data_IF_278610872207
#
_entry.id   IF_278610872207
#
_cell.length_a   1.000
_cell.length_b   1.000
_cell.length_c   1.000
_cell.angle_alpha   90.00
_cell.angle_beta   90.00
_cell.angle_gamma   90.00
#
_symmetry.space_group_name_H-M   'P 1'
#
loop_
_entity.id
_entity.type
_entity.pdbx_description
1 polymer ?
#
# COMPACT_ATOMS: atom_id res chain seq x y z
N UNK A 1 10.08 13.90 -14.54
CA UNK A 1 9.82 11.90 -13.43
C UNK A 1 10.74 11.03 -14.55
N UNK A 2 10.93 10.75 -15.31
CA UNK A 2 11.42 9.44 -15.85
C UNK A 2 13.40 9.31 -15.65
N UNK A 3 13.65 10.93 -15.65
CA UNK A 3 15.14 10.51 -15.24
C UNK A 3 15.85 10.64 -13.64
N UNK A 4 14.38 11.24 -12.90
CA UNK A 4 14.52 10.79 -11.47
C UNK A 4 14.78 9.39 -11.50
N UNK A 5 13.93 8.46 -11.68
CA UNK A 5 13.61 7.18 -11.46
C UNK A 5 14.93 6.21 -12.45
N UNK A 6 15.03 6.73 -13.05
CA UNK A 6 16.56 6.34 -14.09
C UNK A 6 17.88 6.48 -12.90
N UNK A 7 17.87 7.55 -12.71
CA UNK A 7 18.92 7.85 -11.70
C UNK A 7 18.24 7.08 -10.37
N UNK A 8 17.64 7.02 -9.78
CA UNK A 8 17.40 5.76 -8.83
C UNK A 8 17.53 4.72 -8.72
N UNK A 9 17.50 4.18 -9.72
CA UNK A 9 17.74 2.82 -10.65
C UNK A 9 19.29 2.45 -10.23
N UNK A 10 20.10 3.72 -10.89
CA UNK A 10 21.60 3.85 -10.55
C UNK A 10 22.14 3.76 -9.07
N UNK A 11 21.46 4.26 -8.24
CA UNK A 11 21.80 4.98 -6.82
C UNK A 11 21.12 3.79 -5.94
N UNK A 12 19.99 3.11 -6.36
CA UNK A 12 19.36 2.11 -6.03
C UNK A 12 20.81 1.13 -5.70
N UNK A 13 20.86 0.30 -6.65
CA UNK A 13 22.46 -0.37 -6.93
C UNK A 13 23.31 -0.02 -6.62
N UNK A 14 23.89 1.23 -6.39
CA UNK A 14 24.98 1.68 -5.27
C UNK A 14 24.71 1.34 -4.07
N UNK A 15 23.55 1.91 -3.15
CA UNK A 15 23.36 1.60 -1.91
C UNK A 15 23.36 0.14 -1.84
N UNK A 16 22.73 -0.90 -2.42
CA UNK A 16 23.01 -2.36 -2.18
C UNK A 16 24.52 -2.93 -1.79
N UNK A 17 24.98 -2.34 -3.28
CA UNK A 17 26.58 -2.60 -2.34
C UNK A 17 27.45 -2.18 -1.13
N UNK A 18 26.35 -1.13 -0.07
CA UNK A 18 26.77 -0.41 0.64
C UNK A 18 26.61 -1.26 1.81
N UNK A 19 25.40 -2.04 1.75
CA UNK A 19 24.83 -3.03 2.66
C UNK A 19 25.29 -3.92 3.16
N UNK A 20 26.05 -3.71 4.65
CA UNK A 20 27.15 -5.14 4.70
C UNK A 20 27.30 -5.26 6.34
N UNK A 21 27.04 -6.40 6.88
CA UNK A 21 26.89 -7.13 8.17
C UNK A 21 27.97 -7.93 8.76
N UNK A 22 28.22 -8.33 9.91
CA UNK A 22 29.10 -9.12 10.35
C UNK A 22 28.51 -10.46 10.94
N UNK A 23 29.15 -11.43 10.94
CA UNK A 23 29.17 -12.61 11.77
C UNK A 23 28.23 -12.22 13.28
N UNK A 24 27.43 -12.83 13.42
CA UNK A 24 26.52 -12.58 14.66
C UNK A 24 25.96 -11.46 14.74
N UNK A 25 25.28 -10.67 14.01
CA UNK A 25 24.92 -9.47 14.17
C UNK A 25 23.18 -9.70 14.88
N UNK A 26 23.19 -8.65 15.75
CA UNK A 26 22.03 -8.94 16.24
C UNK A 26 20.76 -8.15 15.17
N UNK A 27 19.38 -8.23 15.65
CA UNK A 27 18.31 -7.77 14.94
C UNK A 27 18.48 -6.39 14.57
N UNK A 28 18.88 -5.40 15.89
CA UNK A 28 19.10 -3.69 15.69
C UNK A 28 20.42 -3.62 14.23
N UNK A 29 21.33 -4.51 14.40
CA UNK A 29 22.84 -4.19 13.34
C UNK A 29 21.92 -4.47 11.97
N UNK A 30 20.82 -5.91 11.34
CA UNK A 30 20.63 -5.85 10.59
C UNK A 30 19.63 -5.04 10.06
N UNK A 31 18.43 -4.36 10.73
CA UNK A 31 18.08 -3.42 10.40
C UNK A 31 18.37 -1.88 10.08
N UNK A 32 19.47 -1.93 11.05
CA UNK A 32 20.51 -0.51 10.88
C UNK A 32 21.12 -0.84 9.47
N UNK A 33 21.57 -1.60 8.99
CA UNK A 33 22.49 -2.37 8.11
C UNK A 33 21.69 -1.99 6.37
N UNK A 34 20.67 -2.49 6.62
CA UNK A 34 19.44 -2.23 5.39
C UNK A 34 19.43 -0.87 5.31
N UNK A 35 18.69 0.05 6.54
CA UNK A 35 18.64 1.50 6.47
C UNK A 35 19.64 2.00 6.37
N UNK A 36 20.96 1.93 6.22
CA UNK A 36 22.42 2.78 5.75
C UNK A 36 22.12 2.90 4.33
N UNK A 37 21.50 1.20 3.66
CA UNK A 37 21.76 1.42 2.22
C UNK A 37 20.22 2.61 1.62
N UNK A 38 19.48 1.86 2.30
CA UNK A 38 17.91 3.01 1.82
C UNK A 38 18.21 4.51 1.79
N UNK A 39 18.93 5.05 2.91
CA UNK A 39 19.26 6.79 3.91
C UNK A 39 19.63 7.03 2.57
N UNK A 40 21.23 6.35 2.70
CA UNK A 40 22.34 6.63 1.73
C UNK A 40 21.83 7.11 0.01
N UNK A 41 20.91 6.07 -0.08
CA UNK A 41 20.18 5.84 -1.47
C UNK A 41 19.14 7.22 -1.79
N UNK A 42 18.64 7.63 -0.78
CA UNK A 42 17.38 8.84 -0.67
C UNK A 42 18.37 9.78 -0.78
N UNK A 43 19.08 9.78 0.26
CA UNK A 43 19.79 11.21 0.26
C UNK A 43 20.48 11.53 -1.00
N UNK A 44 21.19 10.81 -2.01
CA UNK A 44 22.10 10.93 -2.99
C UNK A 44 20.85 11.19 -4.36
N UNK A 45 19.60 10.33 -4.04
CA UNK A 45 18.89 10.88 -5.01
C UNK A 45 18.17 12.42 -5.00
N UNK A 46 18.37 12.98 -3.47
CA UNK A 46 17.39 14.06 -3.42
C UNK A 46 18.25 15.52 -4.04
N UNK A 47 19.56 14.56 -3.46
CA UNK A 47 20.57 15.65 -4.18
C UNK A 47 20.75 15.78 -5.84
N UNK A 48 20.43 14.76 -6.42
CA UNK A 48 20.52 14.96 -8.02
C UNK A 48 19.32 14.98 -8.56
N UNK A 49 18.18 15.06 -7.97
CA UNK A 49 17.16 16.18 -8.25
C UNK A 49 17.02 16.99 -8.26
N UNK A 50 17.81 17.69 -7.69
CA UNK A 50 18.08 19.49 -7.99
C UNK A 50 19.01 19.45 -9.00
N UNK A 51 20.24 18.36 -9.44
CA UNK A 51 21.06 18.78 -10.64
C UNK A 51 19.98 18.32 -11.67
N UNK A 52 19.14 17.19 -11.70
CA UNK A 52 18.47 16.88 -13.02
C UNK A 52 17.59 18.16 -13.44
N UNK A 53 16.67 18.67 -12.33
CA UNK A 53 15.58 19.91 -12.54
C UNK A 53 16.21 21.24 -13.07
N UNK A 54 17.47 21.31 -12.44
CA UNK A 54 18.72 22.72 -12.75
C UNK A 54 18.63 22.73 -14.35
N UNK A 55 19.42 21.48 -14.41
CA UNK A 55 19.99 21.37 -15.96
C UNK A 55 18.84 21.22 -17.22
N UNK A 56 17.65 20.56 -16.57
CA UNK A 56 16.52 20.36 -17.67
C UNK A 56 16.11 22.16 -18.04
N UNK A 57 16.70 23.09 -16.99
CA UNK A 57 15.76 24.34 -17.32
C UNK A 57 14.26 24.49 -16.76
N UNK A 58 13.96 23.69 -15.74
CA UNK A 58 12.57 23.46 -15.63
C UNK A 58 12.08 25.05 -15.01
N UNK A 59 11.53 25.98 -14.81
CA UNK A 59 10.36 26.56 -14.31
C UNK A 59 10.38 26.23 -12.88
N UNK A 60 10.66 27.21 -11.86
CA UNK A 60 10.53 26.65 -10.45
C UNK A 60 11.06 25.21 -9.88
N UNK A 61 12.35 25.17 -10.68
CA UNK A 61 13.05 23.95 -10.38
C UNK A 61 13.40 23.18 -8.81
N UNK A 62 13.69 24.61 -8.01
CA UNK A 62 13.96 24.90 -6.72
C UNK A 62 12.98 24.21 -6.18
N UNK A 63 11.66 24.52 -6.44
CA UNK A 63 10.17 24.32 -5.86
C UNK A 63 9.82 22.71 -5.89
N UNK A 64 10.21 22.40 -7.36
CA UNK A 64 9.79 20.92 -7.98
C UNK A 64 10.87 19.94 -7.11
N UNK A 65 11.98 20.80 -6.73
CA UNK A 65 12.96 19.71 -6.31
C UNK A 65 12.77 19.44 -4.55
N UNK A 66 11.92 20.47 -4.12
CA UNK A 66 11.68 20.03 -2.78
C UNK A 66 9.95 19.67 -2.76
N UNK A 67 9.05 19.63 -3.92
CA UNK A 67 8.24 18.72 -3.89
C UNK A 67 8.24 17.10 -4.19
N UNK A 68 10.03 16.64 -4.97
CA UNK A 68 10.37 15.33 -5.22
C UNK A 68 10.88 15.10 -3.96
N UNK A 69 11.48 15.95 -2.88
CA UNK A 69 12.02 15.71 -1.23
C UNK A 69 10.84 15.63 -0.13
N UNK A 70 9.60 16.02 -0.69
CA UNK A 70 8.59 15.70 -0.15
C UNK A 70 8.05 14.76 0.41
N UNK A 71 8.05 14.17 -1.13
CA UNK A 71 7.71 12.64 -1.21
C UNK A 71 8.23 11.50 -0.63
N UNK A 72 10.02 11.88 -0.84
CA UNK A 72 10.74 11.03 -0.25
C UNK A 72 11.16 10.61 1.65
N UNK A 73 10.94 12.23 1.67
CA UNK A 73 10.78 12.18 3.59
C UNK A 73 9.24 11.41 4.40
N UNK A 74 8.48 11.69 2.94
CA UNK A 74 6.82 11.11 3.34
C UNK A 74 7.02 9.48 3.73
N UNK A 75 7.94 8.81 2.85
CA UNK A 75 8.05 7.32 2.33
C UNK A 75 9.06 7.04 3.51
N UNK A 76 9.92 7.65 3.97
CA UNK A 76 10.68 7.67 5.38
C UNK A 76 10.28 7.94 6.56
N UNK A 77 9.30 8.49 6.75
CA UNK A 77 8.62 8.58 8.41
C UNK A 77 7.23 7.24 8.16
N UNK A 78 6.86 7.18 6.86
CA UNK A 78 5.91 6.05 6.91
C UNK A 78 6.44 4.65 6.98
N UNK A 79 7.55 4.56 6.68
CA UNK A 79 8.39 2.95 6.71
C UNK A 79 8.99 3.02 8.28
N UNK A 80 9.57 4.02 9.04
CA UNK A 80 9.73 4.21 10.41
C UNK A 80 8.42 3.99 10.93
N UNK A 81 7.38 4.79 10.99
CA UNK A 81 6.09 4.50 11.72
C UNK A 81 5.86 3.42 11.74
N UNK A 82 6.04 2.12 10.34
CA UNK A 82 5.18 1.14 10.20
C UNK A 82 6.04 0.37 11.09
N UNK A 83 7.84 0.42 11.00
CA UNK A 83 8.76 -0.57 11.86
C UNK A 83 8.03 -0.16 13.35
N UNK A 84 7.98 1.31 14.06
CA UNK A 84 7.77 1.10 15.19
C UNK A 84 6.75 0.37 15.69
N UNK A 85 5.50 0.49 15.01
CA UNK A 85 4.03 -0.20 15.27
C UNK A 85 4.10 -1.82 14.82
N UNK A 86 4.92 -2.88 14.29
CA UNK A 86 5.23 -4.15 13.86
C UNK A 86 6.35 -4.36 14.38
N UNK A 87 7.60 -4.04 14.93
CA UNK A 87 8.80 -4.52 15.29
C UNK A 87 8.49 -4.83 16.92
N UNK A 88 9.12 -6.35 17.38
CA UNK A 88 8.83 -6.59 18.79
C UNK A 88 9.90 -5.83 19.51
N UNK A 89 11.05 -5.21 18.84
CA UNK A 89 11.69 -4.50 19.30
C UNK A 89 11.35 -3.16 19.96
N UNK A 90 10.22 -2.86 19.79
CA UNK A 90 9.32 -1.75 20.29
C UNK A 90 8.44 -1.95 21.46
N UNK A 91 7.86 -1.17 21.98
CA UNK A 91 6.62 -0.92 22.81
C UNK A 91 5.68 -1.31 22.20
N UNK A 92 4.69 -0.94 21.13
CA UNK A 92 3.44 -1.73 20.68
C UNK A 92 3.46 -2.93 20.31
N UNK A 93 3.99 -3.43 19.86
CA UNK A 93 4.08 -4.90 19.58
C UNK A 93 4.16 -5.72 20.61
N UNK A 94 5.01 -5.32 21.83
CA UNK A 94 5.21 -5.97 23.40
C UNK A 94 4.26 -5.75 23.39
N UNK A 95 3.10 -4.62 23.55
CA UNK A 95 1.91 -4.90 24.79
C UNK A 95 1.13 -6.10 23.96
N UNK A 96 1.17 -5.93 22.75
CA UNK A 96 0.50 -7.28 21.50
C UNK A 96 0.77 -8.47 22.32
N UNK A 97 1.90 -8.46 22.60
CA UNK A 97 2.72 -10.30 22.87
C UNK A 97 2.36 -10.23 24.71
N UNK A 98 2.44 -9.16 25.43
CA UNK A 98 2.04 -9.09 26.68
C UNK A 98 0.34 -9.57 26.75
N UNK A 99 -0.30 -9.03 25.76
CA UNK A 99 -2.13 -9.32 25.85
C UNK A 99 -1.91 -10.90 25.74
N UNK A 100 -0.91 -11.87 24.97
CA UNK A 100 -1.63 -13.17 25.19
C UNK A 100 -1.46 -14.20 25.88
N UNK A 101 -0.89 -13.88 27.51
CA UNK A 101 -1.16 -14.13 29.20
C UNK A 101 -2.76 -14.13 29.16
N UNK A 102 -3.44 -13.41 28.80
CA UNK A 102 -4.86 -13.23 29.01
C UNK A 102 -5.81 -14.17 28.15
N UNK A 103 -5.47 -14.28 26.62
CA UNK A 103 -5.49 -15.50 25.87
C UNK A 103 -5.98 -14.66 24.65
N UNK A 104 -6.41 -15.52 23.45
CA UNK A 104 -6.71 -15.12 22.09
C UNK A 104 -7.46 -13.64 21.51
N UNK A 105 -8.22 -13.83 22.73
CA UNK A 105 -9.49 -12.28 22.35
C UNK A 105 -8.81 -10.92 22.83
N UNK A 106 -7.78 -11.40 23.75
CA UNK A 106 -7.14 -10.29 23.74
C UNK A 106 -6.03 -9.22 22.58
N UNK A 107 -5.66 -10.51 22.56
CA UNK A 107 -4.37 -10.65 21.17
C UNK A 107 -5.12 -9.66 19.85
N UNK A 108 -6.19 -10.25 19.94
CA UNK A 108 -7.08 -9.76 18.67
C UNK A 108 -7.59 -7.96 18.74
N UNK A 109 -8.01 -8.51 19.67
CA UNK A 109 -8.64 -6.89 20.30
C UNK A 109 -6.89 -5.91 20.28
N UNK A 110 -6.46 -6.20 21.29
CA UNK A 110 -5.05 -5.73 21.13
C UNK A 110 -4.33 -4.98 19.63
N UNK A 111 -4.52 -6.10 18.82
CA UNK A 111 -3.50 -5.53 16.98
C UNK A 111 -4.60 -5.38 16.61
N UNK A 112 -5.89 -5.11 16.72
CA UNK A 112 -6.94 -4.52 15.36
C UNK A 112 -6.86 -2.78 16.43
N UNK A 113 -6.90 -2.88 17.95
CA UNK A 113 -6.60 -1.67 18.28
C UNK A 113 -5.12 -0.92 18.18
N UNK A 114 -4.21 -1.48 17.86
CA UNK A 114 -3.15 -1.28 17.29
C UNK A 114 -2.93 -0.74 15.95
N UNK A 115 -3.73 -1.19 15.31
CA UNK A 115 -3.80 -0.85 13.66
C UNK A 115 -4.65 0.31 13.41
N UNK A 116 -5.86 0.67 14.27
CA UNK A 116 -5.96 1.62 14.16
C UNK A 116 -5.83 3.13 14.60
N UNK A 117 -4.68 2.62 15.68
CA UNK A 117 -4.03 3.41 15.99
C UNK A 117 -2.59 4.21 15.20
N UNK A 118 -2.14 3.07 14.38
CA UNK A 118 -1.26 3.47 13.54
C UNK A 118 -1.06 3.98 12.37
N UNK A 119 -2.55 3.98 12.18
CA UNK A 119 -2.83 5.09 10.78
C UNK A 119 -2.54 6.49 10.87
N UNK A 120 -2.47 6.85 12.46
CA UNK A 120 -2.59 8.51 12.27
C UNK A 120 -1.19 8.95 11.85
N UNK A 121 -0.10 8.98 11.74
CA UNK A 121 1.37 8.95 11.47
C UNK A 121 1.50 8.94 9.99
N UNK A 122 1.28 7.87 9.41
CA UNK A 122 1.06 8.05 7.74
C UNK A 122 -0.44 8.61 7.38
N UNK A 123 -1.00 8.81 7.79
CA UNK A 123 -2.23 9.94 7.59
C UNK A 123 -1.75 11.49 7.37
N UNK A 124 -0.97 11.63 8.59
CA UNK A 124 -0.73 13.22 8.76
C UNK A 124 0.24 13.33 7.88
N UNK A 125 0.88 11.91 7.81
CA UNK A 125 2.25 12.63 6.92
C UNK A 125 1.91 12.91 5.53
N UNK A 126 1.30 12.32 4.72
CA UNK A 126 0.63 12.47 3.70
C UNK A 126 -0.20 13.58 3.53
N UNK A 127 -0.64 14.07 4.25
CA UNK A 127 -1.53 15.42 4.05
C UNK A 127 -0.64 16.53 4.22
N UNK A 128 1.00 16.07 5.09
CA UNK A 128 1.67 17.14 4.68
C UNK A 128 1.97 17.14 3.74
N UNK A 129 2.70 16.38 3.25
CA UNK A 129 3.78 15.79 2.17
C UNK A 129 2.40 16.29 0.72
N UNK A 130 1.51 16.01 0.65
CA UNK A 130 0.36 16.72 -0.17
C UNK A 130 0.39 18.51 -0.26
N UNK A 131 0.25 19.05 1.07
CA UNK A 131 0.19 20.27 1.32
C UNK A 131 1.50 20.56 0.92
N UNK A 132 2.66 20.39 1.20
CA UNK A 132 4.73 20.93 1.44
C UNK A 132 4.40 20.74 -0.45
N UNK A 133 4.31 19.40 -1.13
CA UNK A 133 4.59 19.26 -2.65
C UNK A 133 3.53 20.48 -3.27
N UNK A 134 2.32 20.67 -2.94
CA UNK A 134 1.46 21.33 -3.98
C UNK A 134 2.32 22.99 -3.68
N UNK A 135 2.64 23.28 -2.30
CA UNK A 135 3.06 25.20 -2.19
C UNK A 135 4.48 25.22 -2.76
N UNK A 136 4.95 23.48 -2.51
CA UNK A 136 6.73 23.89 -3.10
C UNK A 136 6.36 24.07 -4.52
N UNK A 137 5.67 23.56 -5.66
CA UNK A 137 5.51 23.73 -6.82
C UNK A 137 4.94 25.28 -7.48
N UNK A 138 4.48 25.86 -6.08
CA UNK A 138 3.77 26.85 -6.46
C UNK A 138 4.02 28.36 -6.01
N UNK A 139 5.46 28.12 -5.75
CA UNK A 139 6.81 28.94 -4.92
C UNK A 139 5.79 29.90 -3.67
N UNK A 140 4.84 29.27 -2.83
CA UNK A 140 4.44 28.96 -1.80
C UNK A 140 2.99 30.48 -2.04
N UNK A 141 2.81 30.78 -3.29
CA UNK A 141 1.89 31.89 -3.87
C UNK A 141 -0.05 31.10 -3.11
N UNK A 142 -0.43 31.10 -1.56
CA UNK A 142 -1.24 31.00 -0.80
C UNK A 142 -2.16 31.69 -1.03
N UNK A 143 -1.96 32.95 -1.60
CA UNK A 143 -3.64 33.97 -2.20
C UNK A 143 -3.90 33.35 -3.43
N UNK A 144 -2.74 33.27 -4.41
CA UNK A 144 -4.02 32.50 -5.34
C UNK A 144 -3.79 30.80 -5.50
N UNK A 145 -3.97 30.16 -4.94
CA UNK A 145 -3.94 28.93 -4.38
C UNK A 145 -4.33 28.14 -5.27
N UNK A 146 -5.97 28.38 -5.50
CA UNK A 146 -7.06 28.00 -5.78
C UNK A 146 -7.29 28.52 -7.18
N UNK A 147 -5.96 29.03 -8.02
CA UNK A 147 -6.02 29.59 -9.44
C UNK A 147 -5.66 28.69 -10.53
N UNK A 148 -6.11 28.82 -11.21
CA UNK A 148 -6.15 27.73 -12.71
C UNK A 148 -4.94 27.01 -13.09
N UNK A 149 -3.62 28.27 -13.15
CA UNK A 149 -2.66 28.14 -13.14
C UNK A 149 -1.26 26.97 -11.81
N UNK A 150 -1.92 27.64 -10.67
CA UNK A 150 -1.12 27.20 -9.07
C UNK A 150 -1.59 25.63 -9.20
N UNK A 151 -3.18 25.69 -9.43
CA UNK A 151 -3.70 24.09 -9.23
C UNK A 151 -2.96 22.94 -10.24
N UNK A 152 -3.05 23.48 -11.36
CA UNK A 152 -2.18 22.63 -12.40
C UNK A 152 -0.31 22.23 -11.76
N UNK A 153 0.18 23.59 -11.18
CA UNK A 153 1.58 23.12 -10.66
C UNK A 153 0.98 22.48 -9.95
N UNK A 154 0.54 22.95 -8.56
CA UNK A 154 0.45 22.49 -7.64
C UNK A 154 -0.05 20.63 -8.06
N UNK A 155 -0.67 20.33 -8.66
CA UNK A 155 -1.13 18.80 -8.72
C UNK A 155 -0.03 18.23 -9.38
N UNK A 156 1.20 18.83 -10.86
CA UNK A 156 2.27 18.15 -10.62
C UNK A 156 2.68 17.63 -9.80
N UNK A 157 3.43 19.30 -9.10
CA UNK A 157 4.39 18.76 -7.42
C UNK A 157 3.65 17.70 -6.69
N UNK A 158 2.37 17.27 -6.14
CA UNK A 158 1.87 16.09 -5.98
C UNK A 158 2.05 15.00 -6.66
N UNK A 159 2.25 15.01 -8.35
CA UNK A 159 2.52 13.72 -8.44
C UNK A 159 3.75 13.51 -8.62
N UNK A 160 5.22 14.45 -8.90
CA UNK A 160 6.16 14.06 -9.19
C UNK A 160 6.47 13.95 -7.14
N UNK A 161 6.10 14.01 -6.34
CA UNK A 161 6.28 13.65 -4.67
C UNK A 161 6.05 12.25 -4.98
N UNK A 162 5.12 11.80 -5.64
CA UNK A 162 4.73 10.29 -5.58
C UNK A 162 6.09 9.64 -6.24
N UNK A 163 6.35 10.59 -7.27
CA UNK A 163 7.88 9.60 -8.12
C UNK A 163 8.85 9.54 -6.96
N UNK A 164 9.10 10.57 -6.16
CA UNK A 164 10.22 11.20 -5.26
C UNK A 164 10.35 9.66 -3.82
N UNK A 165 9.05 9.48 -3.45
CA UNK A 165 8.82 8.61 -2.74
C UNK A 165 9.42 7.19 -3.37
N UNK A 166 8.95 6.96 -4.52
CA UNK A 166 9.30 5.49 -5.59
C UNK A 166 10.52 6.02 -5.84
N UNK A 167 11.31 6.49 -5.68
CA UNK A 167 12.60 7.01 -6.75
C UNK A 167 13.71 5.65 -5.93
N UNK A 168 13.81 5.39 -4.68
CA UNK A 168 14.52 4.16 -4.32
C UNK A 168 13.72 2.96 -4.28
N UNK A 169 13.06 2.83 -4.94
CA UNK A 169 12.09 1.62 -5.13
C UNK A 169 13.05 0.40 -5.31
N UNK A 170 14.19 0.36 -6.42
CA UNK A 170 14.69 -0.51 -6.30
C UNK A 170 15.30 -1.50 -4.91
N UNK A 171 16.21 -0.63 -4.14
CA UNK A 171 16.78 -0.75 -2.97
C UNK A 171 15.59 -1.21 -1.69
N UNK A 172 14.20 -0.71 -2.01
CA UNK A 172 12.80 -0.42 -0.72
C UNK A 172 12.74 -2.04 -1.13
N UNK A 173 12.57 -2.56 -2.59
CA UNK A 173 11.79 -3.64 -2.89
C UNK A 173 13.09 -5.06 -3.00
N UNK A 174 14.29 -4.56 -2.73
CA UNK A 174 15.08 -5.75 -2.40
C UNK A 174 14.95 -5.71 -0.92
N UNK A 175 14.82 -5.57 -0.45
CA UNK A 175 14.74 -5.35 1.61
C UNK A 175 13.30 -5.79 1.47
N UNK A 176 12.47 -5.92 0.83
CA UNK A 176 10.95 -6.64 1.01
C UNK A 176 10.88 -7.71 -0.06
N UNK A 177 11.42 -7.70 -0.78
CA UNK A 177 11.90 -9.90 -1.47
C UNK A 177 12.91 -10.38 -0.77
N UNK A 178 13.24 -9.82 0.37
CA UNK A 178 14.62 -10.82 1.56
C UNK A 178 13.44 -11.21 2.32
N UNK A 179 12.64 -11.02 2.80
CA UNK A 179 11.80 -11.77 3.86
C UNK A 179 10.89 -12.96 3.07
N UNK A 180 10.63 -13.02 2.17
CA UNK A 180 9.77 -14.28 1.76
C UNK A 180 11.32 -15.27 1.38
N UNK A 181 12.56 -14.60 0.97
CA UNK A 181 13.73 -15.42 1.02
C UNK A 181 14.23 -16.21 2.71
N UNK A 182 14.11 -15.60 2.79
CA UNK A 182 14.58 -15.55 4.42
C UNK A 182 13.47 -17.00 5.15
N UNK A 183 11.91 -16.77 4.74
CA UNK A 183 11.33 -17.44 5.27
C UNK A 183 11.26 -18.54 4.94
N UNK A 184 11.16 -18.75 3.38
CA UNK A 184 11.63 -20.15 2.49
C UNK A 184 12.71 -20.98 3.11
N UNK A 185 14.17 -20.04 3.68
CA UNK A 185 15.78 -20.32 3.79
C UNK A 185 15.03 -21.43 5.37
N UNK A 186 14.05 -20.83 5.86
CA UNK A 186 14.06 -21.21 7.55
C UNK A 186 12.85 -22.61 7.30
N UNK A 187 11.91 -22.70 6.14
CA UNK A 187 11.49 -23.59 5.76
C UNK A 187 12.53 -24.84 5.56
N UNK A 188 12.97 -24.34 4.63
CA UNK A 188 14.17 -25.42 4.06
C UNK A 188 14.90 -26.19 4.99
N UNK A 189 15.81 -25.29 5.95
CA UNK A 189 16.34 -25.88 6.76
C UNK A 189 15.56 -26.71 8.29
N UNK A 190 14.46 -26.51 8.41
CA UNK A 190 13.07 -27.25 9.31
C UNK A 190 13.26 -28.85 8.49
N UNK A 191 12.48 -28.59 6.68
CA UNK A 191 11.98 -29.81 6.31
C UNK A 191 13.42 -30.68 6.08
N UNK A 192 14.51 -30.25 6.02
CA UNK A 192 15.74 -31.00 5.73
C UNK A 192 16.55 -31.10 7.47
N UNK A 193 15.93 -31.30 8.07
CA UNK A 193 16.25 -31.31 9.83
C UNK A 193 17.98 -30.95 9.97
N UNK A 194 18.01 -30.18 9.64
CA UNK A 194 19.33 -29.17 9.83
C UNK A 194 19.46 -29.04 11.26
N UNK A 195 21.09 -28.46 11.33
CA UNK A 195 21.54 -28.18 12.63
C UNK A 195 20.57 -26.89 13.60
N UNK A 196 20.11 -27.18 14.88
CA UNK A 196 19.12 -25.77 15.78
C UNK A 196 19.57 -24.94 15.45
N UNK A 197 21.04 -24.32 15.22
CA UNK A 197 21.96 -23.25 14.87
C UNK A 197 21.33 -22.66 13.25
N UNK A 198 21.05 -23.17 12.81
CA UNK A 198 20.14 -22.92 11.06
C UNK A 198 19.50 -22.25 11.56
N UNK A 199 18.33 -23.15 11.85
CA UNK A 199 16.94 -22.70 12.23
C UNK A 199 17.02 -21.19 12.92
N UNK A 200 18.29 -21.08 14.27
CA UNK A 200 18.09 -20.43 14.90
C UNK A 200 18.01 -18.86 13.66
N UNK A 201 19.37 -18.75 13.23
CA UNK A 201 20.07 -18.01 12.06
C UNK A 201 18.56 -17.42 11.41
N UNK A 202 17.82 -18.61 10.49
CA UNK A 202 16.62 -18.16 9.82
C UNK A 202 15.78 -17.26 10.30
N UNK A 203 15.37 -17.80 11.51
CA UNK A 203 14.54 -17.40 12.63
C UNK A 203 14.46 -15.85 12.73
N UNK A 204 15.63 -15.71 12.94
CA UNK A 204 16.52 -14.12 13.47
C UNK A 204 15.96 -13.11 12.19
N UNK A 205 16.73 -13.81 10.90
CA UNK A 205 16.24 -12.85 9.07
C UNK A 205 14.86 -13.49 8.88
N UNK A 206 14.15 -14.37 9.11
CA UNK A 206 12.51 -14.40 8.96
C UNK A 206 12.19 -12.82 9.82
N UNK A 207 12.52 -12.88 11.04
CA UNK A 207 11.96 -12.18 11.87
C UNK A 207 11.97 -10.52 11.31
N UNK A 208 13.41 -10.32 10.83
CA UNK A 208 13.81 -9.23 10.08
C UNK A 208 12.69 -8.96 8.49
N UNK A 209 12.53 -10.02 8.13
CA UNK A 209 11.63 -9.71 7.34
C UNK A 209 10.26 -9.39 7.32
N UNK A 210 10.05 -9.92 8.42
CA UNK A 210 8.47 -9.47 8.37
C UNK A 210 8.42 -7.80 8.59
N UNK A 211 9.00 -7.63 9.52
CA UNK A 211 9.50 -6.57 9.70
C UNK A 211 9.32 -5.18 8.36
N UNK A 212 10.55 -5.97 7.28
CA UNK A 212 10.69 -5.04 5.78
C UNK A 212 9.72 -5.23 4.89
N UNK A 213 9.44 -6.24 4.86
CA UNK A 213 7.83 -6.28 4.09
C UNK A 213 6.86 -5.43 4.54
N UNK A 214 6.47 -5.15 5.83
CA UNK A 214 5.83 -4.64 6.17
C UNK A 214 6.15 -2.56 6.46
N UNK A 215 7.38 -2.86 6.30
CA UNK A 215 7.69 -0.87 6.05
C UNK A 215 7.55 -1.03 4.01
N UNK A 216 7.66 -1.92 3.85
CA UNK A 216 7.84 -2.36 1.99
C UNK A 216 6.15 -1.94 1.28
N UNK A 217 5.47 -2.79 2.27
CA UNK A 217 4.08 -2.49 2.15
C UNK A 217 3.36 -1.07 2.61
N UNK A 218 4.00 -0.58 3.73
CA UNK A 218 3.45 0.65 4.05
C UNK A 218 3.89 2.12 2.98
N UNK A 219 5.01 1.49 2.23
CA UNK A 219 5.58 2.51 0.90
C UNK A 219 4.77 2.36 -0.03
N UNK A 220 4.66 1.08 -0.65
CA UNK A 220 3.31 0.82 -1.36
C UNK A 220 2.30 1.45 -1.29
N UNK A 221 1.58 1.55 -0.13
CA UNK A 221 0.08 1.97 0.29
C UNK A 221 0.46 3.74 0.03
N UNK A 222 1.32 4.30 1.02
CA UNK A 222 1.91 5.75 0.98
C UNK A 222 1.82 6.47 -0.63
N UNK A 223 2.62 5.78 -1.43
CA UNK A 223 2.98 6.24 -2.61
C UNK A 223 1.29 6.42 -3.41
N UNK A 224 0.88 4.85 -3.56
CA UNK A 224 0.03 5.27 -3.95
C UNK A 224 -1.61 6.22 -3.60
N UNK A 225 -1.21 6.78 -2.26
CA UNK A 225 -2.12 8.16 -2.28
C UNK A 225 -1.81 9.27 -2.59
N UNK A 226 -0.30 9.38 -2.99
CA UNK A 226 0.43 10.65 -3.99
C UNK A 226 -0.60 10.78 -5.50
N UNK A 227 -0.27 9.01 -5.92
CA UNK A 227 -0.15 8.86 -6.98
C UNK A 227 -1.51 8.90 -7.16
N UNK A 228 -2.85 8.59 -6.44
CA UNK A 228 -4.21 8.52 -6.75
C UNK A 228 -4.55 10.37 -6.96
N UNK A 229 -4.23 10.93 -6.51
CA UNK A 229 -4.42 12.25 -7.37
C UNK A 229 -3.64 12.72 -8.42
N UNK A 230 -2.30 12.62 -8.54
CA UNK A 230 -2.27 12.84 -10.08
C UNK A 230 -2.66 12.23 -11.03
N UNK A 231 -3.35 10.66 -10.90
CA UNK A 231 -4.32 10.22 -11.99
C UNK A 231 -5.71 10.88 -11.81
N UNK A 232 -6.39 11.69 -10.91
CA UNK A 232 -7.13 12.17 -10.68
C UNK A 232 -7.31 13.69 -11.86
N UNK A 233 -6.12 14.60 -12.02
CA UNK A 233 -5.75 14.79 -13.00
C UNK A 233 -5.67 14.69 -13.88
N UNK A 234 -5.24 13.09 -14.22
CA UNK A 234 -5.22 12.65 -15.60
C UNK A 234 -6.29 12.04 -16.18
N UNK A 235 -7.24 11.38 -15.00
CA UNK A 235 -8.86 11.65 -15.94
C UNK A 235 -9.74 12.67 -16.31
N UNK A 236 -9.03 13.84 -15.83
CA UNK A 236 -9.53 15.43 -15.93
C UNK A 236 -9.32 15.35 -17.36
N UNK A 237 -7.94 15.55 -18.05
CA UNK A 237 -7.62 15.54 -18.80
C UNK A 237 -7.70 14.36 -20.42
N UNK A 238 -8.11 13.37 -20.44
CA UNK A 238 -9.40 12.33 -20.87
C UNK A 238 -10.28 12.26 -20.86
N UNK A 239 -11.04 13.13 -19.87
CA UNK A 239 -12.35 13.80 -19.93
C UNK A 239 -12.21 14.96 -21.27
N UNK A 240 -11.85 15.88 -20.66
CA UNK A 240 -11.29 17.10 -22.05
C UNK A 240 -11.37 16.49 -23.76
N UNK A 241 -10.26 15.75 -23.88
CA UNK A 241 -9.56 14.28 -24.93
C UNK A 241 -10.95 14.02 -25.49
N UNK A 242 -11.96 13.47 -24.69
CA UNK A 242 -13.18 12.95 -24.86
C UNK A 242 -14.11 13.41 -25.54
N UNK A 243 -14.44 14.98 -24.74
CA UNK A 243 -15.43 15.86 -25.45
C UNK A 243 -14.94 16.54 -26.71
N UNK A 244 -13.89 16.57 -26.69
CA UNK A 244 -13.61 17.61 -28.35
C UNK A 244 -13.38 16.30 -28.87
N UNK A 245 -13.34 15.01 -29.30
CA UNK A 245 -13.11 13.58 -29.49
C UNK A 245 -14.63 13.83 -30.18
N UNK A 246 -16.13 14.24 -29.50
CA UNK A 246 -17.78 14.18 -29.83
C UNK A 246 -17.92 15.05 -30.44
N UNK A 247 -16.79 16.26 -30.61
CA UNK A 247 -17.12 17.67 -31.21
C UNK A 247 -18.03 18.70 -30.38
N UNK A 248 -17.75 18.17 -29.02
CA UNK A 248 -18.36 19.40 -27.65
C UNK A 248 -16.89 20.55 -27.44
N UNK A 249 -16.80 21.79 -28.47
CA UNK A 249 -15.90 22.27 -28.38
C UNK A 249 -15.61 23.71 -27.37
N UNK A 250 -17.41 23.27 -27.19
CA UNK A 250 -17.20 24.95 -26.06
C UNK A 250 -17.86 24.55 -25.27
N UNK A 251 -17.93 24.60 -23.86
CA UNK A 251 -18.39 24.54 -22.49
C UNK A 251 -19.35 25.79 -22.43
N UNK A 252 -19.90 25.35 -21.86
CA UNK A 252 -20.82 26.25 -22.07
C UNK A 252 -21.54 25.83 -20.00
N UNK A 253 -21.30 26.89 -19.45
CA UNK A 253 -21.78 27.01 -17.69
C UNK A 253 -23.11 27.78 -17.25
N UNK A 254 -23.32 27.36 -16.10
CA UNK A 254 -24.73 27.34 -15.65
C UNK A 254 -25.15 29.04 -15.23
N UNK A 255 -24.01 29.77 -15.48
CA UNK A 255 -24.33 31.50 -15.64
C UNK A 255 -24.58 31.84 -16.75
N UNK A 256 -24.26 31.23 -18.29
CA UNK A 256 -24.55 31.24 -19.42
C UNK A 256 -22.68 31.88 -20.04
N UNK A 257 -21.93 31.79 -19.31
CA UNK A 257 -20.14 32.31 -19.60
C UNK A 257 -20.11 30.95 -20.92
N UNK A 258 -19.03 30.96 -21.92
CA UNK A 258 -18.64 29.82 -22.14
C UNK A 258 -17.44 29.80 -22.53
N UNK A 259 -16.49 29.01 -22.51
CA UNK A 259 -14.85 28.42 -22.55
C UNK A 259 -14.66 27.65 -23.68
N UNK A 260 -13.81 27.68 -24.56
CA UNK A 260 -13.22 26.69 -25.73
C UNK A 260 -13.15 25.26 -24.84
N UNK A 261 -13.36 24.01 -25.44
CA UNK A 261 -13.10 22.83 -24.48
C UNK A 261 -11.56 22.92 -24.39
N UNK A 262 -10.57 22.95 -25.63
CA UNK A 262 -9.44 22.62 -25.62
C UNK A 262 -8.74 24.11 -24.53
N UNK A 263 -8.89 24.79 -23.92
CA UNK A 263 -8.57 25.83 -23.28
C UNK A 263 -9.09 25.89 -22.03
N UNK A 264 -9.80 24.69 -21.44
CA UNK A 264 -10.49 24.73 -20.03
C UNK A 264 -9.87 23.57 -18.87
N UNK A 265 -9.45 24.64 -18.05
CA UNK A 265 -8.57 24.41 -17.15
C UNK A 265 -9.19 23.04 -16.24
N UNK A 266 -8.47 22.24 -15.15
CA UNK A 266 -9.02 21.73 -14.29
C UNK A 266 -9.95 21.98 -13.39
N UNK A 267 -10.29 23.72 -13.28
CA UNK A 267 -10.84 24.51 -12.50
C UNK A 267 -12.58 23.83 -13.10
N UNK A 268 -12.19 24.89 -14.79
CA UNK A 268 -12.86 25.06 -15.28
C UNK A 268 -13.82 23.69 -15.07
N UNK A 269 -13.72 21.91 -15.29
CA UNK A 269 -13.97 21.08 -15.74
C UNK A 269 -14.45 21.13 -13.97
N UNK A 270 -14.13 21.27 -12.47
CA UNK A 270 -14.71 21.42 -11.56
C UNK A 270 -15.91 21.98 -11.83
N UNK A 271 -15.99 23.16 -12.14
CA UNK A 271 -17.03 23.66 -12.34
C UNK A 271 -18.08 23.15 -12.92
N UNK A 272 -18.25 23.22 -14.54
CA UNK A 272 -18.76 22.36 -15.38
C UNK A 272 -19.44 21.25 -14.85
N UNK A 273 -18.58 20.19 -14.40
CA UNK A 273 -19.69 19.01 -13.51
C UNK A 273 -19.79 19.17 -12.00
N UNK A 274 -19.95 20.41 -11.42
CA UNK A 274 -20.02 20.63 -10.36
C UNK A 274 -19.84 19.97 -9.34
N UNK A 275 -18.86 19.59 -9.21
CA UNK A 275 -17.82 18.37 -8.22
C UNK A 275 -17.68 19.64 -7.02
N UNK A 276 -18.78 18.79 -5.91
CA UNK A 276 -18.90 20.12 -4.90
C UNK A 276 -19.11 19.16 -3.57
N UNK A 277 -18.55 19.72 -2.61
CA UNK A 277 -18.73 18.03 -1.55
C UNK A 277 -20.47 18.69 -0.70
N UNK A 278 -21.07 19.37 -1.45
CA UNK A 278 -22.81 19.75 -1.30
C UNK A 278 -22.98 19.04 -2.34
N UNK A 279 -22.94 18.41 -3.53
CA UNK A 279 -23.23 17.44 -4.81
C UNK A 279 -23.92 16.45 -4.25
N UNK A 280 -25.02 15.70 -3.89
CA UNK A 280 -25.31 14.69 -3.97
C UNK A 280 -25.12 13.73 -4.75
N UNK A 281 -24.31 13.48 -6.49
CA UNK A 281 -23.70 12.93 -7.20
C UNK A 281 -22.14 12.51 -6.59
N UNK A 282 -21.57 13.58 -6.37
CA UNK A 282 -20.05 13.32 -5.56
C UNK A 282 -20.37 12.65 -4.28
N UNK A 283 -21.24 13.26 -3.15
CA UNK A 283 -21.23 12.59 -1.99
C UNK A 283 -21.46 10.66 -2.36
N UNK A 284 -22.35 10.30 -3.33
CA UNK A 284 -23.02 9.22 -3.53
C UNK A 284 -21.41 8.42 -3.89
N UNK A 285 -20.61 8.93 -4.89
CA UNK A 285 -19.07 8.25 -5.45
C UNK A 285 -18.60 8.69 -3.93
N UNK A 286 -18.36 9.00 -3.48
CA UNK A 286 -17.15 9.12 -2.35
C UNK A 286 -18.03 7.69 -1.20
N UNK A 287 -19.39 7.88 -1.15
CA UNK A 287 -19.43 6.83 -0.12
C UNK A 287 -19.18 4.94 -1.07
N UNK A 288 -19.82 5.31 -2.08
CA UNK A 288 -19.42 4.11 -3.37
C UNK A 288 -17.74 3.65 -2.76
N UNK A 289 -16.83 4.77 -3.10
CA UNK A 289 -15.71 4.78 -3.01
C UNK A 289 -15.11 4.30 -1.66
N UNK A 290 -15.36 4.42 -0.68
CA UNK A 290 -15.17 3.79 0.38
C UNK A 290 -15.63 3.28 0.75
N UNK A 291 -17.04 2.68 0.68
CA UNK A 291 -17.81 1.02 0.90
C UNK A 291 -16.50 -0.04 -0.05
N UNK A 292 -16.32 0.36 -1.01
CA UNK A 292 -15.33 -0.50 -2.06
C UNK A 292 -14.16 -0.89 -1.85
N UNK A 293 -13.32 0.18 -0.69
CA UNK A 293 -12.24 -0.64 0.07
C UNK A 293 -13.09 -1.81 1.48
N UNK A 294 -14.18 -1.56 1.94
CA UNK A 294 -14.63 -2.14 3.24
C UNK A 294 -15.12 -3.35 2.03
N UNK A 295 -15.71 -3.66 1.54
CA UNK A 295 -16.93 -4.63 0.49
C UNK A 295 -15.32 -5.53 -0.12
N UNK A 296 -14.20 -4.58 -0.42
CA UNK A 296 -12.92 -5.93 -1.27
C UNK A 296 -12.31 -6.66 -0.17
N UNK A 297 -11.97 -5.98 1.18
CA UNK A 297 -11.49 -6.50 2.32
C UNK A 297 -12.26 -7.57 2.42
N UNK A 298 -13.36 -7.86 2.72
CA UNK A 298 -14.63 -8.65 3.35
C UNK A 298 -14.41 -9.66 2.37
N UNK A 299 -14.25 -9.38 1.10
CA UNK A 299 -14.69 -10.55 0.42
C UNK A 299 -13.49 -11.34 0.26
N UNK A 300 -11.78 -11.05 0.00
CA UNK A 300 -10.73 -11.15 0.21
C UNK A 300 -10.16 -12.10 1.58
N UNK A 301 -10.66 -11.47 2.57
CA UNK A 301 -10.66 -12.05 3.80
C UNK A 301 -11.72 -13.34 4.17
N UNK A 302 -13.09 -13.36 3.72
CA UNK A 302 -13.42 -14.48 3.63
C UNK A 302 -13.15 -15.48 2.61
N UNK A 303 -12.81 -15.41 1.41
CA UNK A 303 -12.34 -16.05 0.18
C UNK A 303 -11.06 -16.91 1.12
N UNK A 304 -9.92 -16.08 1.87
CA UNK A 304 -8.84 -16.54 2.32
C UNK A 304 -9.23 -17.63 3.37
N UNK A 305 -10.34 -17.10 4.65
CA UNK A 305 -11.67 -18.10 5.82
C UNK A 305 -11.63 -19.65 4.99
N UNK A 306 -12.46 -19.47 3.91
CA UNK A 306 -13.04 -20.53 2.78
C UNK A 306 -11.68 -21.60 3.09
N UNK A 307 -10.74 -21.21 1.92
CA UNK A 307 -9.77 -21.68 1.33
C UNK A 307 -9.01 -22.38 3.19
N UNK A 308 -8.34 -21.54 3.83
CA UNK A 308 -7.87 -22.17 5.33
C UNK A 308 -8.93 -23.12 5.53
N UNK A 309 -10.07 -23.12 5.87
CA UNK A 309 -10.91 -24.03 6.66
C UNK A 309 -10.53 -25.69 5.81
N UNK A 310 -10.87 -25.25 4.47
CA UNK A 310 -10.62 -26.67 3.62
C UNK A 310 -8.93 -27.10 3.61
N UNK A 311 -8.20 -26.38 3.89
CA UNK A 311 -7.08 -26.96 3.80
C UNK A 311 -6.51 -27.63 5.29
N UNK A 312 -6.96 -26.77 6.26
CA UNK A 312 -7.39 -27.62 7.94
C UNK A 312 -8.04 -28.80 7.50
N UNK A 313 -8.90 -29.09 6.96
CA UNK A 313 -9.89 -30.37 6.94
C UNK A 313 -9.34 -31.35 6.21
N UNK A 314 -8.43 -31.37 4.99
CA UNK A 314 -7.31 -31.95 4.56
C UNK A 314 -6.38 -32.42 5.13
N UNK A 315 -5.20 -31.55 5.71
CA UNK A 315 -4.30 -31.52 6.71
C UNK A 315 -5.17 -32.51 7.81
N UNK A 316 -6.04 -32.44 8.29
CA UNK A 316 -6.70 -33.51 9.42
C UNK A 316 -7.00 -34.73 8.99
N UNK A 317 -7.33 -35.03 7.88
CA UNK A 317 -7.50 -35.92 6.87
C UNK A 317 -6.54 -37.08 6.87
N UNK A 318 -5.22 -36.19 6.01
CA UNK A 318 -4.18 -36.95 6.17
C UNK A 318 -3.19 -37.69 7.23
N UNK A 319 -3.49 -36.53 8.42
CA UNK A 319 -3.21 -37.25 9.67
C UNK A 319 -4.12 -38.57 10.45
N UNK A 320 -5.21 -38.50 10.30
CA UNK A 320 -5.91 -39.62 10.29
C UNK A 320 -5.74 -40.62 9.41
N UNK A 321 -5.99 -40.67 7.91
CA UNK A 321 -5.89 -41.58 7.55
C UNK A 321 -4.87 -42.48 6.79
N UNK A 322 -3.65 -41.33 6.75
CA UNK A 322 -2.28 -41.96 6.65
C UNK A 322 -1.63 -42.33 7.58
N UNK A 323 -1.50 -43.46 7.83
CA UNK A 323 -0.59 -44.47 8.78
C UNK A 323 0.74 -44.11 8.68
N UNK A 324 1.38 -43.55 9.49
CA UNK A 324 2.79 -43.42 9.88
C UNK A 324 3.42 -42.04 9.29
N UNK A 325 1.95 -41.21 9.28
CA UNK A 325 2.74 -39.50 9.23
C UNK A 325 2.69 -39.06 10.21
N UNK A 326 2.52 -39.23 11.27
CA UNK A 326 2.80 -38.35 12.52
C UNK A 326 4.36 -38.83 13.50
N UNK A 327 4.50 -40.13 12.83
CA UNK A 327 5.42 -40.63 13.20
C UNK A 327 6.82 -40.60 12.63
N UNK A 328 6.33 -39.53 11.04
CA UNK A 328 7.71 -39.66 9.91
C UNK A 328 8.10 -40.37 9.11
N UNK A 329 7.18 -41.35 9.05
CA UNK A 329 7.52 -42.51 8.20
C UNK A 329 6.92 -43.11 7.15
N UNK A 330 5.49 -42.08 6.76
CA UNK A 330 5.03 -41.91 5.75
C UNK A 330 5.32 -40.51 5.26
N UNK A 331 5.05 -40.37 3.56
CA UNK A 331 5.39 -38.91 3.38
C UNK A 331 3.77 -38.68 2.91
N UNK A 332 3.30 -37.49 2.99
CA UNK A 332 2.47 -36.40 3.07
C UNK A 332 1.63 -35.91 2.11
N UNK A 333 0.63 -36.05 1.52
CA UNK A 333 0.07 -35.64 0.35
C UNK A 333 0.20 -33.96 -0.19
N UNK A 334 1.43 -33.57 -0.25
CA UNK A 334 1.58 -32.21 -0.53
C UNK A 334 0.92 -31.97 -1.99
N UNK A 335 0.50 -32.16 -2.82
CA UNK A 335 -0.28 -31.75 -4.09
C UNK A 335 -1.29 -32.00 -3.95
N UNK A 336 -2.53 -32.98 -2.84
CA UNK A 336 -3.78 -31.98 -2.39
C UNK A 336 -3.53 -30.37 -2.23
N UNK A 337 -2.67 -30.50 -1.14
CA UNK A 337 -2.74 -29.16 -0.21
C UNK A 337 -2.63 -27.83 -1.78
N UNK A 338 -1.47 -28.18 -2.01
CA UNK A 338 -1.48 -27.02 -3.65
C UNK A 338 -2.34 -27.19 -4.45
N UNK A 339 -3.06 -28.25 -4.63
CA UNK A 339 -4.45 -28.11 -5.38
C UNK A 339 -5.61 -27.10 -4.61
N UNK A 340 -5.75 -27.79 -3.12
CA UNK A 340 -7.13 -26.59 -2.68
C UNK A 340 -6.43 -25.26 -2.82
N UNK A 341 -5.34 -25.07 -2.39
CA UNK A 341 -4.62 -23.18 -2.54
C UNK A 341 -5.10 -22.88 -4.00
N UNK A 342 -4.54 -23.45 -4.79
CA UNK A 342 -4.68 -23.15 -6.17
C UNK A 342 -6.04 -22.98 -6.49
N UNK A 343 -6.81 -23.46 -7.16
CA UNK A 343 -8.01 -23.94 -7.32
C UNK A 343 -8.93 -22.76 -6.43
N UNK A 344 -8.77 -22.72 -5.26
CA UNK A 344 -9.05 -22.15 -3.96
C UNK A 344 -9.02 -20.54 -4.73
N UNK A 345 -7.51 -19.79 -4.22
CA UNK A 345 -7.12 -18.72 -5.23
C UNK A 345 -7.84 -18.40 -6.32
N UNK A 346 -7.67 -19.17 -7.46
CA UNK A 346 -8.39 -18.87 -8.94
C UNK A 346 -9.51 -18.44 -9.10
N UNK A 347 -10.62 -18.95 -8.12
CA UNK A 347 -12.27 -19.06 -8.36
C UNK A 347 -12.41 -17.71 -7.19
N UNK A 348 -11.85 -17.49 -6.12
CA UNK A 348 -12.56 -16.45 -5.26
C UNK A 348 -11.50 -14.87 -5.66
N UNK A 349 -10.56 -14.99 -6.02
CA UNK A 349 -9.75 -14.01 -6.75
C UNK A 349 -10.97 -13.04 -8.21
N UNK A 350 -11.48 -13.93 -8.70
CA UNK A 350 -12.69 -13.29 -9.97
C UNK A 350 -13.57 -12.03 -9.21
N UNK A 351 -14.72 -12.50 -8.54
CA UNK A 351 -15.47 -11.48 -7.92
C UNK A 351 -14.55 -10.60 -7.29
N UNK A 352 -13.50 -9.96 -6.18
CA UNK A 352 -13.45 -8.41 -6.12
C UNK A 352 -12.59 -8.33 -7.19
N UNK A 353 -11.43 -9.00 -8.11
CA UNK A 353 -10.94 -8.28 -8.96
C UNK A 353 -12.25 -7.57 -10.18
N UNK A 354 -13.40 -8.51 -10.25
CA UNK A 354 -14.12 -8.25 -11.20
C UNK A 354 -15.28 -7.11 -10.98
N UNK A 355 -15.16 -6.25 -9.50
CA UNK A 355 -15.76 -5.50 -8.78
C UNK A 355 -15.18 -3.86 -8.88
N UNK A 356 -13.95 -4.55 -8.93
CA UNK A 356 -12.73 -3.49 -8.99
C UNK A 356 -12.97 -2.25 -10.58
N UNK A 357 -13.15 -3.59 -11.71
CA UNK A 357 -13.40 -3.30 -12.92
C UNK A 357 -14.75 -2.23 -13.18
N UNK A 358 -16.10 -3.01 -12.68
CA UNK A 358 -17.20 -2.97 -12.81
C UNK A 358 -17.60 -1.64 -12.52
N UNK A 359 -17.28 -1.37 -11.45
CA UNK A 359 -17.90 0.10 -10.47
C UNK A 359 -17.67 0.98 -10.95
N UNK A 360 -16.56 1.44 -11.27
CA UNK A 360 -16.08 2.38 -12.11
C UNK A 360 -16.72 2.94 -13.11
N UNK A 361 -16.65 1.48 -13.64
CA UNK A 361 -17.26 1.78 -14.93
C UNK A 361 -18.95 2.04 -14.99
N UNK A 362 -19.63 1.33 -14.26
CA UNK A 362 -20.96 1.75 -13.49
C UNK A 362 -21.36 3.12 -12.79
N UNK A 363 -20.59 3.67 -12.37
CA UNK A 363 -20.18 4.90 -11.84
C UNK A 363 -20.42 5.67 -12.60
N UNK A 364 -19.34 5.57 -13.51
CA UNK A 364 -19.24 6.47 -14.76
C UNK A 364 -20.68 6.61 -15.74
N UNK A 365 -21.18 5.25 -15.88
CA UNK A 365 -22.41 5.71 -16.33
C UNK A 365 -23.47 6.08 -16.19
N UNK A 366 -23.98 5.86 -15.20
CA UNK A 366 -24.79 6.38 -14.07
C UNK A 366 -24.91 7.72 -13.68
N UNK A 367 -23.71 8.16 -12.57
CA UNK A 367 -23.34 9.56 -12.13
C UNK A 367 -22.30 10.40 -12.85
N UNK A 368 -21.76 9.99 -13.89
CA UNK A 368 -20.89 10.73 -14.75
C UNK A 368 -20.20 11.29 -14.49
N UNK A 369 -18.61 11.99 -15.13
CA UNK A 369 -18.13 12.23 -14.04
C UNK A 369 -17.65 12.65 -12.65
N UNK A 370 -18.86 13.85 -12.43
CA UNK A 370 -18.82 14.31 -10.73
C UNK A 370 -19.07 12.71 -10.12
N UNK A 371 -19.57 11.50 -9.74
CA UNK A 371 -19.39 10.49 -9.77
C UNK A 371 -18.51 10.08 -8.93
N UNK A 372 -17.67 9.89 -10.80
CA UNK A 372 -16.48 8.97 -10.94
C UNK A 372 -15.27 10.04 -9.98
N UNK A 373 -15.49 11.14 -9.79
CA UNK A 373 -14.38 12.11 -9.05
C UNK A 373 -15.12 11.66 -7.44
N UNK A 374 -15.81 11.56 -7.22
CA UNK A 374 -16.19 11.01 -5.73
C UNK A 374 -15.94 9.89 -5.61
N UNK A 375 -16.03 8.71 -6.44
CA UNK A 375 -15.69 7.53 -6.47
C UNK A 375 -13.65 7.13 -6.03
N UNK A 376 -13.30 8.22 -6.76
CA UNK A 376 -11.61 8.06 -6.87
C UNK A 376 -11.29 8.61 -5.31
N UNK A 377 -11.98 9.74 -4.88
CA UNK A 377 -12.00 10.21 -3.70
C UNK A 377 -12.39 9.57 -2.44
N UNK A 378 -13.33 8.82 -2.56
CA UNK A 378 -13.54 8.21 -1.72
C UNK A 378 -12.94 6.96 -1.11
N UNK A 379 -12.59 6.16 -2.63
CA UNK A 379 -11.85 5.15 -2.94
C UNK A 379 -10.32 5.37 -1.82
N UNK A 380 -9.47 6.74 -2.39
CA UNK A 380 -8.65 6.95 -1.68
C UNK A 380 -8.45 6.94 -0.21
N UNK A 381 -9.50 7.89 0.45
CA UNK A 381 -9.77 8.50 1.55
C UNK A 381 -9.95 6.57 2.26
N UNK A 382 -11.24 6.20 1.62
CA UNK A 382 -11.24 4.71 2.75
C UNK A 382 -10.12 3.83 2.18
N UNK A 383 -9.85 3.77 1.16
CA UNK A 383 -9.09 2.77 0.93
C UNK A 383 -7.40 2.52 1.61
N UNK A 384 -6.66 3.92 1.35
CA UNK A 384 -5.52 4.16 2.07
C UNK A 384 -5.40 3.67 3.44
N UNK A 385 -6.50 4.09 4.38
CA UNK A 385 -6.38 4.24 5.97
C UNK A 385 -6.30 2.81 6.14
N UNK A 386 -7.94 1.73 5.50
CA UNK A 386 -8.06 0.79 5.32
C UNK A 386 -6.84 -0.32 5.30
N UNK A 387 -6.00 -0.15 4.50
CA UNK A 387 -4.73 -0.75 4.05
C UNK A 387 -3.58 -0.78 5.09
N UNK A 388 -3.20 0.38 5.75
CA UNK A 388 -2.39 0.68 6.47
C UNK A 388 -2.91 0.26 7.88
N UNK A 389 -4.06 0.04 8.60
CA UNK A 389 -4.31 -0.45 9.57
C UNK A 389 -4.40 -2.23 9.32
N UNK A 390 -4.81 -2.76 8.25
CA UNK A 390 -4.86 -3.97 8.34
C UNK A 390 -3.34 -4.59 7.91
N UNK A 391 -2.15 -3.95 7.10
CA UNK A 391 -1.20 -4.19 7.21
C UNK A 391 -0.56 -3.72 8.58
N UNK A 392 -0.10 -2.94 9.60
CA UNK A 392 0.11 -2.86 10.54
C UNK A 392 -0.48 -3.81 11.78
N UNK A 393 -1.68 -4.09 11.70
CA UNK A 393 -2.44 -5.23 12.42
C UNK A 393 -1.51 -6.38 12.34
N UNK A 394 -1.70 -6.92 10.97
CA UNK A 394 -1.00 -8.34 10.68
C UNK A 394 0.38 -8.52 11.04
N UNK A 395 1.35 -7.35 10.65
CA UNK A 395 2.45 -7.29 10.85
C UNK A 395 2.81 -7.28 12.71
N UNK A 396 2.15 -6.69 13.19
CA UNK A 396 1.73 -6.48 15.02
C UNK A 396 1.94 -8.15 15.58
N UNK A 397 0.92 -8.87 14.87
CA UNK A 397 0.55 -9.89 15.72
C UNK A 397 1.32 -11.36 15.23
N UNK A 398 1.83 -10.98 14.10
CA UNK A 398 3.16 -11.82 13.66
C UNK A 398 4.24 -12.16 14.71
N UNK A 399 4.75 -10.49 14.54
CA UNK A 399 5.84 -9.58 15.45
C UNK A 399 6.06 -10.68 16.54
N UNK A 400 4.39 -9.85 17.27
CA UNK A 400 4.28 -10.20 18.74
C UNK A 400 4.14 -12.20 19.14
N UNK A 401 3.78 -13.16 18.35
CA UNK A 401 3.78 -14.69 18.44
C UNK A 401 5.83 -14.50 18.24
N UNK A 402 6.49 -14.18 16.86
CA UNK A 402 7.66 -14.28 17.20
C UNK A 402 8.54 -14.07 18.78
N UNK A 403 7.94 -12.80 19.20
CA UNK A 403 8.27 -12.31 20.75
C UNK A 403 8.73 -13.55 21.65
N UNK A 404 7.33 -14.26 21.25
CA UNK A 404 7.01 -15.21 22.00
C UNK A 404 7.79 -16.35 22.21
N UNK A 405 8.06 -16.79 20.51
CA UNK A 405 8.64 -17.70 20.51
C UNK A 405 10.48 -17.60 20.60
N UNK A 406 10.80 -16.56 20.89
CA UNK A 406 12.52 -16.31 21.72
C UNK A 406 12.54 -16.53 22.94
N UNK A 407 11.25 -16.77 23.58
CA UNK A 407 11.29 -17.33 24.86
C UNK A 407 10.63 -16.35 26.06
N UNK A 408 10.24 -15.26 25.91
CA UNK A 408 9.26 -14.83 26.36
C UNK A 408 8.06 -15.19 26.29
N UNK A 409 7.52 -14.61 27.75
CA UNK A 409 6.13 -14.94 28.22
C UNK A 409 5.69 -16.53 28.24
N UNK A 410 6.83 -17.52 28.27
CA UNK A 410 6.41 -18.57 28.29
C UNK A 410 6.97 -19.34 27.51
N UNK A 411 7.29 -18.87 26.45
CA UNK A 411 7.87 -19.20 25.19
C UNK A 411 7.36 -20.69 24.21
N UNK A 412 7.84 -20.82 23.04
CA UNK A 412 6.97 -21.84 22.14
C UNK A 412 6.28 -23.22 22.94
N UNK A 413 4.83 -22.99 22.45
CA UNK A 413 3.75 -24.21 22.66
C UNK A 413 3.20 -23.73 24.23
N UNK A 414 3.83 -22.73 25.17
CA UNK A 414 2.79 -22.12 25.92
C UNK A 414 1.50 -21.78 25.61
N UNK A 415 0.76 -22.04 26.51
CA UNK A 415 -0.90 -21.10 26.07
C UNK A 415 -0.90 -19.55 25.31
N UNK A 416 0.35 -18.90 26.09
CA UNK A 416 0.48 -17.70 25.52
C UNK A 416 0.68 -17.44 23.87
N UNK A 417 1.81 -18.31 23.85
CA UNK A 417 2.39 -18.64 22.41
C UNK A 417 1.44 -19.54 21.57
N UNK A 418 0.57 -20.34 22.21
CA UNK A 418 -1.18 -20.17 21.23
C UNK A 418 -2.23 -19.45 21.22
N UNK A 419 -2.34 -18.61 22.02
CA UNK A 419 -3.12 -17.31 21.77
C UNK A 419 -2.54 -16.35 20.93
N UNK A 420 -1.32 -16.21 20.78
CA UNK A 420 -0.46 -15.49 19.93
C UNK A 420 -0.77 -15.82 18.43
N UNK A 421 -0.36 -17.25 18.16
CA UNK A 421 -0.64 -18.20 16.57
C UNK A 421 -2.13 -17.57 16.48
N UNK A 422 -3.09 -17.63 17.34
CA UNK A 422 -4.22 -17.54 17.07
C UNK A 422 -4.42 -15.78 16.24
N UNK A 423 -3.87 -15.07 16.78
CA UNK A 423 -4.17 -13.18 16.36
C UNK A 423 -2.83 -13.92 15.27
N UNK A 424 -1.97 -14.15 14.78
CA UNK A 424 -1.75 -14.14 13.61
C UNK A 424 -2.08 -14.77 12.52
N UNK A 425 -2.70 -16.13 12.60
CA UNK A 425 -3.79 -16.92 11.70
C UNK A 425 -4.89 -15.84 11.11
N UNK A 426 -5.63 -14.94 12.16
CA UNK A 426 -6.20 -13.58 11.97
C UNK A 426 -5.87 -12.48 11.18
N UNK A 427 -4.43 -12.52 11.59
CA UNK A 427 -3.24 -11.43 10.79
C UNK A 427 -2.48 -11.63 9.64
N UNK A 428 -2.67 -12.71 9.03
CA UNK A 428 -2.42 -13.35 7.60
C UNK A 428 -2.85 -12.52 6.42
N UNK A 429 -4.06 -13.06 6.79
CA UNK A 429 -5.48 -12.39 5.29
C UNK A 429 -5.36 -10.95 5.49
N UNK A 430 -4.84 -10.34 6.88
CA UNK A 430 -4.77 -8.73 6.79
C UNK A 430 -3.84 -8.49 5.91
N UNK A 431 -2.70 -8.68 6.30
CA UNK A 431 -1.36 -8.41 5.84
C UNK A 431 -1.05 -8.65 4.51
N UNK A 432 -1.67 -10.05 3.88
CA UNK A 432 -0.92 -10.45 3.19
C UNK A 432 -1.70 -10.43 1.72
N UNK A 433 -2.81 -10.38 2.43
CA UNK A 433 -3.73 -10.65 1.25
C UNK A 433 -4.59 -9.03 1.40
N UNK A 434 -5.54 -8.48 1.94
CA UNK A 434 -6.93 -7.42 1.70
C UNK A 434 -5.76 -6.48 1.70
N UNK A 435 -5.14 -5.93 2.97
CA UNK A 435 -4.33 -4.83 3.11
C UNK A 435 -3.60 -4.09 1.70
N UNK A 436 -2.24 -5.05 1.09
CA UNK A 436 -1.81 -4.86 0.49
C UNK A 436 -2.42 -4.76 -0.89
N UNK A 437 -3.91 -5.59 -1.43
CA UNK A 437 -4.82 -5.37 -2.39
C UNK A 437 -5.30 -4.29 -2.66
N UNK A 438 -5.88 -3.54 -1.43
CA UNK A 438 -5.99 -2.08 -1.43
C UNK A 438 -5.27 -1.24 -1.95
N UNK A 439 -4.67 -1.30 -2.02
CA UNK A 439 -3.61 -0.32 -2.86
C UNK A 439 -3.38 -0.38 -4.60
N UNK A 440 -3.68 -1.90 -4.90
CA UNK A 440 -4.05 -1.86 -6.30
C UNK A 440 -5.52 -1.85 -6.45
N UNK A 441 -6.58 -1.92 -5.90
CA UNK A 441 -7.85 -1.33 -5.81
C UNK A 441 -7.81 -0.09 -6.52
N UNK A 442 -7.09 0.78 -5.30
CA UNK A 442 -7.15 2.39 -5.89
C UNK A 442 -6.81 2.53 -7.04
N UNK A 443 -5.82 1.97 -7.48
CA UNK A 443 -4.86 2.43 -9.01
C UNK A 443 -5.75 1.84 -10.47
N UNK A 444 -6.25 0.50 -9.49
CA UNK A 444 -7.01 0.04 -10.50
C UNK A 444 -8.44 0.77 -11.22
N UNK A 445 -8.99 1.06 -10.23
CA UNK A 445 -10.28 2.13 -10.21
C UNK A 445 -9.69 3.28 -10.96
N UNK A 446 -9.02 3.77 -10.66
CA UNK A 446 -8.14 4.96 -11.28
C UNK A 446 -8.21 4.90 -12.92
N UNK A 447 -7.43 3.65 -13.06
CA UNK A 447 -7.01 3.67 -14.41
C UNK A 447 -8.03 3.18 -15.18
N UNK A 448 -8.84 2.52 -15.02
CA UNK A 448 -10.62 1.88 -15.41
C UNK A 448 -11.22 3.13 -15.81
N UNK A 449 -11.61 3.72 -14.82
CA UNK A 449 -11.75 5.32 -14.78
C UNK A 449 -11.30 6.47 -15.90
N UNK A 450 -9.72 6.71 -16.06
CA UNK A 450 -9.27 7.46 -17.01
C UNK A 450 -9.69 6.17 -18.63
N UNK A 451 -9.44 5.06 -18.59
CA UNK A 451 -9.91 4.52 -19.46
C UNK A 451 -11.24 4.43 -20.31
N UNK A 452 -12.45 5.14 -19.09
CA UNK A 452 -13.17 4.78 -19.47
C UNK A 452 -14.14 6.46 -20.08
N UNK A 453 -13.01 7.53 -19.62
CA UNK A 453 -13.78 8.56 -19.32
C UNK A 453 -14.26 9.28 -20.45
N UNK A 454 -14.00 8.82 -21.77
CA UNK A 454 -14.16 9.47 -23.45
C UNK A 454 -15.93 8.62 -23.39
N UNK A 455 -16.29 7.29 -22.50
CA UNK A 455 -17.48 6.78 -22.67
C UNK A 455 -18.20 7.03 -21.55
N UNK A 456 -18.21 7.89 -20.55
CA UNK A 456 -18.54 8.41 -19.21
C UNK A 456 -19.23 9.55 -19.55
N UNK A 457 -18.26 10.62 -20.93
CA UNK A 457 -18.90 11.99 -21.09
C UNK A 457 -19.90 11.80 -22.39
N UNK A 458 -19.54 10.75 -23.36
CA UNK A 458 -20.57 10.63 -24.44
C UNK A 458 -22.17 9.66 -23.76
N UNK A 459 -22.02 8.74 -23.03
CA UNK A 459 -23.38 8.15 -22.24
C UNK A 459 -23.95 8.42 -20.90
N UNK A 460 -23.49 8.94 -19.86
CA UNK A 460 -23.57 9.54 -18.94
C UNK A 460 -24.88 9.55 -18.61
N UNK A 461 -26.03 9.13 -17.59
CA UNK A 461 -27.58 9.74 -17.31
C UNK A 461 -27.50 10.67 -16.37
N UNK A 462 -26.23 10.80 -15.63
CA UNK A 462 -26.07 12.32 -14.98
C UNK A 462 -25.39 13.31 -15.84
#
# INVERSE_FOLDING_TARGET
>A
PMLIAAVGIVLSIFGVFIVRTKEGATMKDLLRSLGVGVNVSSALIALSTFGILYYLGIENWLGISFSVISGLVAGIIIGQSTEYFTSHSYRPTRRVSKSAETGPATVIISGVGLGMISTAIPVVTIAIAILMAFLCAINFDIKHMLAAHNIQLGLYGIGIAAVGMLSTLGITLATDAYGPIADNAGGNAEMSKLGPEVRKRTDALDSLGNTTAATGKGFAIGSAALTALALLASYIEEIKIGLMRLGENILTFADGTTIATAEATIVDFMEYYQVTMINPIVLTGILIGAMMAFLFSGLTMNAVGRAAQKMVEEVRRQFREIKGIMEGEAEPDYARCVAISTRGAQIEMILPSMLAIIIPIVTGLVLGVAGVIGLLAGGLAGGFVLAIFMANSGGAWDNAKKYIEEGNFGGKGSEAHKAAVTGDTVGDPFKDTSGPSLNILIKLMSMVSIVMAGATVAISLF
#
